data_IF_694125962378
#
_entry.id   IF_694125962378
#
_cell.length_a   1.000
_cell.length_b   1.000
_cell.length_c   1.000
_cell.angle_alpha   90.00
_cell.angle_beta   90.00
_cell.angle_gamma   90.00
#
_symmetry.space_group_name_H-M   'P 1'
#
loop_
_entity.id
_entity.type
_entity.pdbx_description
1 polymer ?
#
# COMPACT_ATOMS: atom_id res chain seq x y z
N UNK A 1 73.03 33.04 -22.51
CA UNK A 1 71.82 33.86 -22.87
C UNK A 1 70.90 32.81 -21.43
N UNK A 2 70.10 33.07 -21.13
CA UNK A 2 69.35 33.31 -19.82
C UNK A 2 68.20 32.62 -20.26
N UNK A 3 67.68 31.39 -19.31
CA UNK A 3 66.46 31.33 -18.80
C UNK A 3 65.33 31.02 -19.85
N UNK A 4 64.66 29.38 -19.39
CA UNK A 4 63.49 29.34 -18.43
C UNK A 4 63.03 28.37 -18.76
N UNK A 5 63.05 27.70 -17.25
CA UNK A 5 62.48 27.20 -17.12
C UNK A 5 61.20 26.96 -16.27
N UNK A 6 60.45 26.94 -16.65
CA UNK A 6 59.00 26.90 -16.13
C UNK A 6 58.50 26.36 -15.05
N UNK A 7 58.56 27.47 -13.85
CA UNK A 7 57.84 26.68 -12.38
C UNK A 7 56.59 26.72 -12.74
N UNK A 8 55.85 25.24 -12.55
CA UNK A 8 54.74 25.09 -12.67
C UNK A 8 54.36 24.93 -11.19
N UNK A 9 53.50 26.04 -11.13
CA UNK A 9 53.00 26.32 -9.78
C UNK A 9 52.36 25.19 -8.88
N UNK A 10 52.95 25.00 -7.68
CA UNK A 10 52.41 23.95 -6.91
C UNK A 10 50.76 23.61 -6.84
N UNK A 11 50.10 25.41 -6.39
CA UNK A 11 48.71 25.60 -6.71
C UNK A 11 48.09 25.13 -8.06
N UNK A 12 48.52 24.59 -8.97
CA UNK A 12 47.42 24.16 -10.23
C UNK A 12 47.77 22.63 -9.61
N UNK A 13 48.46 21.88 -8.94
CA UNK A 13 48.21 20.41 -8.62
C UNK A 13 47.33 20.09 -7.76
N UNK A 14 47.27 21.06 -6.92
CA UNK A 14 46.51 21.42 -5.43
C UNK A 14 44.94 22.00 -6.02
N UNK A 15 44.61 22.28 -7.01
CA UNK A 15 43.38 22.50 -7.91
C UNK A 15 42.85 21.72 -8.54
N UNK A 16 43.63 20.81 -8.86
CA UNK A 16 43.16 19.66 -10.20
C UNK A 16 43.08 18.41 -9.06
N UNK A 17 43.38 18.39 -7.75
CA UNK A 17 43.52 17.18 -6.96
C UNK A 17 42.17 17.32 -6.58
N UNK A 18 41.53 18.71 -5.86
CA UNK A 18 40.06 19.24 -5.38
C UNK A 18 39.01 19.03 -7.10
N UNK A 19 39.48 19.01 -7.90
CA UNK A 19 38.27 18.72 -9.07
C UNK A 19 38.11 17.47 -9.04
N UNK A 20 39.43 16.72 -9.26
CA UNK A 20 38.92 15.39 -9.31
C UNK A 20 38.07 14.73 -8.19
N UNK A 21 38.55 15.05 -6.95
CA UNK A 21 37.75 14.79 -5.72
C UNK A 21 36.15 14.69 -5.82
N UNK A 22 36.00 16.23 -6.60
CA UNK A 22 34.79 16.44 -6.78
C UNK A 22 33.69 16.42 -7.47
N UNK A 23 34.76 15.55 -8.85
CA UNK A 23 34.01 14.93 -9.64
C UNK A 23 33.87 13.79 -9.45
N UNK A 24 34.99 12.92 -8.46
CA UNK A 24 34.64 11.68 -7.98
C UNK A 24 33.08 11.35 -6.98
N UNK A 25 32.73 12.39 -5.94
CA UNK A 25 31.86 12.19 -4.98
C UNK A 25 30.65 13.06 -5.67
N UNK A 26 30.35 13.69 -6.95
CA UNK A 26 29.78 13.97 -7.33
C UNK A 26 29.08 12.71 -8.78
N UNK A 27 29.87 11.81 -8.87
CA UNK A 27 30.01 10.57 -9.71
C UNK A 27 29.12 9.63 -8.39
N UNK A 28 29.41 9.58 -7.34
CA UNK A 28 29.10 8.65 -5.44
C UNK A 28 27.50 9.43 -5.85
N UNK A 29 27.27 10.56 -5.75
CA UNK A 29 26.07 11.40 -5.39
C UNK A 29 24.68 10.76 -6.34
N UNK A 30 25.27 10.84 -7.53
CA UNK A 30 24.15 10.27 -9.31
C UNK A 30 24.55 9.32 -9.34
N UNK A 31 24.89 8.28 -8.56
CA UNK A 31 24.85 6.35 -8.46
C UNK A 31 25.37 6.26 -9.76
N UNK A 32 26.53 6.92 -10.24
CA UNK A 32 27.22 6.30 -11.69
C UNK A 32 28.54 5.21 -10.95
N UNK A 33 29.03 5.03 -9.52
CA UNK A 33 29.94 4.25 -8.86
C UNK A 33 29.11 3.58 -8.02
N UNK A 34 28.29 2.31 -8.72
CA UNK A 34 27.93 1.12 -8.29
C UNK A 34 29.11 0.38 -7.46
N UNK A 35 29.57 0.57 -6.20
CA UNK A 35 29.74 -0.74 -5.68
C UNK A 35 29.44 -1.48 -5.81
N UNK A 36 29.99 -2.80 -6.74
CA UNK A 36 29.02 -4.21 -7.47
C UNK A 36 29.11 -5.07 -5.83
N UNK A 37 28.74 -4.72 -4.80
CA UNK A 37 27.54 -5.83 -4.06
C UNK A 37 27.60 -6.67 -5.14
N UNK A 38 27.91 -8.34 -5.35
CA UNK A 38 27.69 -9.55 -5.29
C UNK A 38 26.34 -9.72 -5.61
N UNK A 39 25.96 -9.71 -6.56
CA UNK A 39 24.64 -9.45 -7.61
C UNK A 39 24.17 -10.83 -7.44
N UNK A 40 23.02 -10.85 -6.25
CA UNK A 40 22.32 -12.58 -5.41
C UNK A 40 21.23 -12.17 -6.42
N UNK A 41 21.32 -12.88 -7.67
CA UNK A 41 20.08 -13.22 -8.73
C UNK A 41 18.98 -12.76 -8.50
N UNK A 42 18.91 -11.34 -8.93
CA UNK A 42 17.80 -10.23 -8.66
C UNK A 42 17.29 -10.24 -9.91
N UNK A 43 17.11 -11.59 -10.60
CA UNK A 43 15.97 -11.40 -11.86
C UNK A 43 15.41 -10.78 -11.34
N UNK A 44 15.22 -9.34 -12.34
CA UNK A 44 14.19 -8.53 -12.03
C UNK A 44 12.77 -9.24 -12.66
N UNK A 45 11.70 -9.68 -11.81
CA UNK A 45 10.96 -10.40 -12.04
C UNK A 45 10.02 -10.10 -13.24
N UNK A 46 10.05 -10.35 -14.28
CA UNK A 46 9.02 -10.45 -15.31
C UNK A 46 7.84 -10.11 -15.37
N UNK A 47 7.29 -9.16 -15.39
CA UNK A 47 6.34 -8.53 -14.68
C UNK A 47 5.20 -9.19 -14.93
N UNK A 48 4.78 -10.12 -13.50
CA UNK A 48 3.45 -10.93 -13.48
C UNK A 48 2.28 -10.34 -13.56
N UNK A 49 1.59 -10.06 -14.84
CA UNK A 49 0.33 -9.27 -14.82
C UNK A 49 -0.58 -10.21 -13.88
N UNK A 50 -1.03 -8.72 -13.02
CA UNK A 50 -2.15 -9.04 -12.07
C UNK A 50 -3.47 -9.86 -13.19
N UNK A 51 -4.18 -10.82 -12.38
CA UNK A 51 -5.48 -11.15 -12.85
C UNK A 51 -6.36 -10.38 -13.06
N UNK A 52 -6.39 -9.34 -12.02
CA UNK A 52 -7.52 -8.37 -12.02
C UNK A 52 -6.67 -7.31 -11.42
N UNK A 53 -6.63 -6.20 -11.90
CA UNK A 53 -6.13 -4.70 -11.89
C UNK A 53 -7.62 -4.00 -11.74
N UNK A 54 -7.60 -2.67 -10.67
CA UNK A 54 -9.00 -1.96 -10.89
C UNK A 54 -8.12 -0.84 -9.95
N UNK A 55 -8.71 0.10 -10.24
CA UNK A 55 -8.43 1.89 -10.33
C UNK A 55 -9.83 2.32 -9.81
N UNK A 56 -9.66 3.56 -8.63
CA UNK A 56 -11.31 3.42 -7.81
C UNK A 56 -10.98 5.11 -7.33
N UNK A 57 -11.84 5.64 -7.67
CA UNK A 57 -11.72 6.93 -6.49
C UNK A 57 -12.28 7.48 -5.47
N UNK A 58 -11.71 8.06 -5.07
CA UNK A 58 -12.02 8.54 -3.12
C UNK A 58 -12.83 9.65 -3.28
N UNK A 59 -14.12 10.07 -2.87
CA UNK A 59 -14.66 11.23 -2.80
C UNK A 59 -15.63 11.09 -0.99
N UNK A 60 -15.85 12.65 -0.98
CA UNK A 60 -15.42 13.12 0.29
C UNK A 60 -16.66 14.73 0.11
N UNK A 61 -17.57 14.55 0.42
CA UNK A 61 -18.63 15.57 0.00
C UNK A 61 -18.70 15.83 -1.12
N UNK A 62 -18.98 15.08 -1.82
CA UNK A 62 -18.90 15.22 -3.69
C UNK A 62 -17.54 15.61 -4.18
N UNK A 63 -16.25 15.86 -3.15
CA UNK A 63 -14.85 16.41 -3.58
C UNK A 63 -14.25 15.27 -3.59
N UNK A 64 -13.59 14.51 -4.87
CA UNK A 64 -12.51 13.86 -5.06
C UNK A 64 -11.41 14.31 -4.24
N UNK A 65 -10.87 13.46 -3.33
CA UNK A 65 -10.03 13.18 -2.24
C UNK A 65 -8.59 12.52 -2.53
N UNK A 66 -8.67 11.16 -3.18
CA UNK A 66 -8.12 10.53 -3.70
C UNK A 66 -8.43 9.50 -4.90
N UNK A 67 -7.77 8.32 -3.97
CA UNK A 67 -7.66 7.54 -5.06
C UNK A 67 -7.15 5.88 -4.99
N UNK A 68 -7.75 4.71 -5.08
CA UNK A 68 -7.09 3.19 -5.13
C UNK A 68 -6.60 2.78 -6.16
N UNK A 69 -5.65 1.92 -6.06
CA UNK A 69 -5.20 1.16 -6.88
C UNK A 69 -4.62 -0.12 -6.29
N UNK A 70 -5.80 -1.20 -6.64
CA UNK A 70 -5.39 -2.60 -6.75
C UNK A 70 -5.31 -3.58 -8.01
N UNK A 71 -4.15 -4.23 -6.99
CA UNK A 71 -4.23 -5.71 -8.16
C UNK A 71 -4.05 -6.86 -7.22
N UNK A 72 -4.83 -7.66 -8.03
CA UNK A 72 -5.11 -9.14 -7.22
C UNK A 72 -4.84 -10.25 -8.25
N UNK A 73 -3.73 -11.35 -7.30
CA UNK A 73 -3.25 -12.32 -8.07
C UNK A 73 -3.83 -13.73 -7.66
N UNK A 74 -4.33 -14.64 -8.42
CA UNK A 74 -4.62 -16.18 -7.96
C UNK A 74 -2.83 -16.74 -7.71
N UNK A 75 -3.40 -17.26 -6.72
CA UNK A 75 -2.13 -18.63 -6.23
C UNK A 75 -2.44 -19.37 -6.18
N UNK A 76 -1.26 -20.55 -5.83
CA UNK A 76 -2.05 -22.21 -5.47
C UNK A 76 -2.55 -22.18 -4.00
N UNK A 77 -2.31 -21.20 -2.86
CA UNK A 77 -2.35 -21.33 -1.73
C UNK A 77 -3.61 -19.95 -1.43
N UNK A 78 -4.08 -19.59 -2.90
CA UNK A 78 -5.21 -18.78 -2.78
C UNK A 78 -4.89 -17.26 -3.46
N UNK A 79 -5.31 -16.16 -2.40
CA UNK A 79 -5.11 -14.84 -3.28
C UNK A 79 -4.10 -13.76 -2.56
N UNK A 80 -3.40 -13.37 -3.25
CA UNK A 80 -2.18 -12.10 -3.30
C UNK A 80 -3.23 -10.76 -3.88
N UNK A 81 -3.53 -10.08 -2.96
CA UNK A 81 -3.53 -8.59 -3.24
C UNK A 81 -2.68 -7.56 -2.85
N UNK A 82 -2.33 -6.41 -3.89
CA UNK A 82 -1.66 -5.72 -3.24
C UNK A 82 -2.94 -3.74 -4.04
N UNK A 83 -2.23 -3.29 -2.66
CA UNK A 83 -3.42 -2.24 -3.04
C UNK A 83 -2.03 -0.94 -2.38
N UNK A 84 -2.66 0.45 -3.05
CA UNK A 84 -1.94 1.27 -2.88
C UNK A 84 -2.96 2.30 -2.48
N UNK A 85 -3.15 3.15 -1.62
CA UNK A 85 -4.28 4.27 -1.69
C UNK A 85 -3.23 5.59 -1.43
N UNK A 86 -3.89 6.69 -1.99
CA UNK A 86 -3.33 7.84 -2.01
C UNK A 86 -4.98 9.14 -1.46
N UNK A 87 -4.80 9.86 -0.32
CA UNK A 87 -6.00 10.55 -0.39
C UNK A 87 -5.61 12.05 0.72
N UNK A 88 -6.61 12.90 0.13
CA UNK A 88 -6.24 13.98 1.21
C UNK A 88 -7.34 14.23 2.65
N UNK A 89 -7.10 14.23 3.40
CA UNK A 89 -7.97 14.01 4.75
C UNK A 89 -7.79 15.61 5.32
N UNK A 90 -9.11 16.30 5.50
CA UNK A 90 -9.19 17.78 6.66
C UNK A 90 -9.05 17.18 7.55
N UNK A 91 -8.16 17.65 8.60
CA UNK A 91 -8.21 17.05 10.24
C UNK A 91 -7.67 18.74 10.63
N UNK A 92 -8.83 18.73 11.46
CA UNK A 92 -9.14 20.02 12.54
C UNK A 92 -8.77 21.23 11.54
N UNK A 93 -9.34 21.43 10.50
CA UNK A 93 -8.47 22.25 9.28
C UNK A 93 -7.41 22.32 8.94
N UNK A 94 -6.67 21.48 9.13
CA UNK A 94 -5.39 20.96 8.57
C UNK A 94 -5.64 20.22 7.34
N UNK A 95 -5.20 20.17 5.88
CA UNK A 95 -5.16 19.34 4.67
C UNK A 95 -3.66 18.27 5.10
N UNK A 96 -4.45 17.12 5.26
CA UNK A 96 -3.18 16.09 5.49
C UNK A 96 -2.83 14.91 4.31
N UNK A 97 -1.79 14.62 3.75
CA UNK A 97 -1.36 13.72 2.27
C UNK A 97 -1.52 12.43 3.70
N UNK A 98 -2.55 11.29 3.03
CA UNK A 98 -2.07 10.21 3.87
C UNK A 98 -1.94 8.76 2.34
N UNK A 99 -0.98 8.97 2.58
CA UNK A 99 -0.53 7.15 1.77
C UNK A 99 -0.43 6.53 2.68
N UNK A 100 -1.02 5.08 1.89
CA UNK A 100 -0.90 3.54 2.69
C UNK A 100 -0.45 2.71 1.13
N UNK A 101 0.11 1.52 1.75
CA UNK A 101 0.38 0.18 1.02
C UNK A 101 -0.20 -1.34 1.67
N UNK A 102 -1.02 -1.84 1.15
CA UNK A 102 -1.11 -3.75 1.78
C UNK A 102 -0.98 -4.08 0.81
N UNK A 103 -0.31 -5.30 1.22
CA UNK A 103 -0.35 -6.59 0.72
C UNK A 103 -1.08 -7.62 1.41
N UNK A 104 -1.66 -8.15 1.25
CA UNK A 104 -1.96 -9.85 1.67
C UNK A 104 -2.17 -10.28 0.93
N UNK A 105 -1.93 -11.56 2.02
CA UNK A 105 -1.91 -12.93 1.40
C UNK A 105 -3.50 -13.23 2.06
N UNK A 106 -4.00 -13.91 1.28
CA UNK A 106 -5.62 -14.57 2.05
C UNK A 106 -5.67 -15.93 1.11
N UNK A 107 -6.52 -17.21 2.11
CA UNK A 107 -6.36 -18.38 1.84
C UNK A 107 -7.87 -18.23 0.60
N UNK A 108 -7.84 -19.27 -0.04
CA UNK A 108 -8.73 -20.03 -1.24
C UNK A 108 -10.24 -18.99 -0.45
N UNK A 109 -10.59 -19.75 0.46
CA UNK A 109 -11.82 -18.82 1.26
C UNK A 109 -11.87 -17.35 1.62
N UNK A 110 -10.74 -16.71 1.40
CA UNK A 110 -10.42 -15.45 1.52
C UNK A 110 -10.32 -14.62 2.81
N UNK A 111 -10.37 -15.77 3.55
CA UNK A 111 -9.82 -15.59 4.87
C UNK A 111 -8.23 -15.32 5.28
N UNK A 112 -7.63 -14.51 6.24
CA UNK A 112 -6.15 -13.77 5.97
C UNK A 112 -5.64 -15.23 6.77
N UNK A 113 -4.41 -14.75 5.68
CA UNK A 113 -3.29 -15.56 5.95
C UNK A 113 -2.09 -14.58 6.59
N UNK A 114 -1.57 -13.75 5.70
CA UNK A 114 -0.62 -12.71 6.50
C UNK A 114 -0.96 -11.33 5.83
N UNK A 115 -0.10 -10.65 6.09
CA UNK A 115 -0.50 -8.98 5.44
C UNK A 115 1.10 -8.50 5.92
N UNK A 116 0.90 -7.36 5.24
CA UNK A 116 2.22 -6.31 5.25
C UNK A 116 1.62 -5.09 4.88
N UNK A 117 1.33 -3.88 5.80
CA UNK A 117 0.91 -3.06 5.71
C UNK A 117 1.70 -1.63 5.73
N UNK A 118 1.53 -1.10 4.96
CA UNK A 118 1.93 0.71 5.40
C UNK A 118 1.62 1.59 5.21
N UNK A 119 1.74 2.69 6.53
CA UNK A 119 0.76 3.89 6.58
C UNK A 119 1.85 5.23 6.37
N UNK A 120 1.95 6.00 6.03
CA UNK A 120 2.99 7.43 5.50
C UNK A 120 2.05 8.48 5.39
N UNK A 121 2.32 9.70 6.31
CA UNK A 121 2.12 10.95 6.05
C UNK A 121 3.15 11.96 6.79
N UNK A 122 3.08 13.11 6.41
CA UNK A 122 4.03 13.94 6.60
C UNK A 122 4.47 14.02 8.59
N UNK A 123 3.02 13.50 9.19
CA UNK A 123 3.05 14.18 10.78
C UNK A 123 3.29 12.04 11.20
N UNK A 124 3.69 11.19 10.65
CA UNK A 124 3.43 10.03 11.30
C UNK A 124 3.55 8.67 10.24
N UNK A 125 4.46 7.78 10.31
CA UNK A 125 4.52 6.56 9.83
C UNK A 125 4.79 5.33 10.65
N UNK A 126 4.14 4.51 10.13
CA UNK A 126 3.45 2.82 10.80
C UNK A 126 3.62 2.32 9.71
N UNK A 127 4.07 0.90 10.37
CA UNK A 127 4.17 -0.74 9.57
C UNK A 127 3.68 -1.37 10.77
N UNK A 128 3.01 -2.41 9.86
CA UNK A 128 2.08 -3.52 10.63
C UNK A 128 2.80 -5.06 9.56
N UNK A 129 2.93 -5.97 10.19
CA UNK A 129 2.89 -7.39 9.38
C UNK A 129 2.41 -7.91 10.69
N UNK A 130 1.31 -9.06 9.79
CA UNK A 130 0.93 -9.95 10.59
C UNK A 130 1.05 -11.75 9.90
N UNK A 131 0.97 -12.60 10.29
CA UNK A 131 1.50 -13.73 10.00
C UNK A 131 -0.03 -14.87 11.11
N UNK A 132 -0.81 -15.74 10.48
CA UNK A 132 -1.97 -16.26 11.04
C UNK A 132 -1.11 -17.36 11.08
N UNK A 133 -0.79 -18.16 12.70
CA UNK A 133 -0.31 -19.65 12.11
C UNK A 133 -1.04 -20.22 13.89
N UNK A 134 -1.71 -21.61 13.36
CA UNK A 134 -2.52 -21.67 14.87
C UNK A 134 -3.14 -21.40 15.34
N UNK A 135 -4.36 -20.33 14.67
CA UNK A 135 -5.26 -19.67 15.32
C UNK A 135 -4.59 -18.43 16.28
N UNK A 136 -3.30 -18.17 15.69
CA UNK A 136 -2.69 -16.93 16.53
C UNK A 136 -2.14 -15.91 15.37
N UNK A 137 -3.02 -15.08 15.14
CA UNK A 137 -2.24 -13.62 14.34
C UNK A 137 -1.07 -12.74 15.04
N UNK A 138 0.06 -13.32 14.48
CA UNK A 138 1.17 -12.63 15.26
C UNK A 138 1.57 -11.04 14.59
N UNK A 139 1.79 -10.51 14.99
CA UNK A 139 1.61 -9.19 14.72
C UNK A 139 2.78 -8.50 15.02
N UNK A 140 3.89 -7.80 14.20
CA UNK A 140 4.94 -6.82 14.42
C UNK A 140 4.33 -5.67 13.64
N UNK A 141 4.36 -4.81 14.76
CA UNK A 141 4.40 -2.99 14.31
C UNK A 141 5.37 -1.73 14.94
N UNK A 142 5.69 -1.28 14.15
CA UNK A 142 6.15 0.39 14.37
C UNK A 142 5.73 1.15 14.20
N UNK A 143 5.95 2.47 14.68
CA UNK A 143 4.82 3.51 14.81
C UNK A 143 6.23 4.61 14.96
N UNK A 144 5.71 5.31 13.81
CA UNK A 144 7.19 6.44 13.89
C UNK A 144 9.30 5.70 13.95
N UNK A 145 9.69 6.62 15.03
CA UNK A 145 10.75 6.22 15.10
C UNK A 145 10.82 5.41 16.21
N UNK A 146 9.77 4.41 17.31
CA UNK A 146 9.26 4.14 18.14
C UNK A 146 9.78 2.44 17.69
N UNK A 147 10.15 1.75 19.02
CA UNK A 147 10.51 -0.10 18.52
C UNK A 147 9.48 -0.60 18.18
N UNK A 148 9.74 -1.93 17.55
CA UNK A 148 9.23 -2.80 17.16
C UNK A 148 8.09 -3.06 18.59
N UNK A 149 7.29 -3.49 18.29
CA UNK A 149 6.33 -4.04 19.11
C UNK A 149 5.46 -5.54 18.74
N UNK A 150 5.78 -6.62 19.06
CA UNK A 150 5.43 -7.85 18.99
C UNK A 150 3.67 -7.95 19.96
N UNK A 151 3.00 -8.25 19.26
CA UNK A 151 1.97 -8.64 19.46
C UNK A 151 0.92 -9.91 19.13
N UNK A 152 0.59 -10.72 20.20
CA UNK A 152 -0.39 -12.27 19.57
C UNK A 152 -2.04 -11.79 20.01
N UNK A 153 -3.00 -11.94 18.91
CA UNK A 153 -4.18 -12.16 18.57
C UNK A 153 -4.72 -13.39 18.34
N UNK A 154 -5.44 -14.12 19.63
CA UNK A 154 -5.90 -14.98 19.52
C UNK A 154 -7.23 -15.07 18.85
N UNK A 155 -7.28 -15.47 17.57
CA UNK A 155 -8.12 -15.42 17.06
C UNK A 155 -9.53 -16.66 17.14
N UNK A 156 -10.84 -15.88 17.28
CA UNK A 156 -11.77 -17.30 17.07
C UNK A 156 -12.30 -17.80 16.43
N UNK A 157 -12.30 -17.05 15.12
CA UNK A 157 -13.38 -17.18 14.27
C UNK A 157 -12.47 -16.66 13.41
N UNK A 158 -12.93 -17.15 11.61
CA UNK A 158 -12.42 -16.28 10.48
C UNK A 158 -12.78 -14.90 10.82
N UNK A 159 -11.30 -14.70 10.29
CA UNK A 159 -10.92 -13.43 10.13
C UNK A 159 -10.41 -12.61 8.76
N UNK A 160 -10.93 -11.84 8.14
CA UNK A 160 -10.22 -11.23 6.62
C UNK A 160 -9.85 -9.89 6.91
N UNK A 161 -9.44 -9.12 5.74
CA UNK A 161 -8.32 -8.51 5.81
C UNK A 161 -9.23 -7.13 4.74
N UNK A 162 -9.43 -6.15 5.41
CA UNK A 162 -10.00 -5.25 4.86
C UNK A 162 -10.35 -4.96 3.05
N UNK A 163 -8.53 -5.07 2.84
CA UNK A 163 -8.71 -5.36 1.23
C UNK A 163 -9.59 -6.10 0.61
N UNK A 164 -9.82 -7.55 1.32
CA UNK A 164 -10.38 -8.60 0.76
C UNK A 164 -11.79 -8.47 0.65
N UNK A 165 -12.35 -7.62 1.11
CA UNK A 165 -13.85 -7.22 1.27
C UNK A 165 -14.86 -6.97 0.18
N UNK A 166 -14.10 -6.77 -0.75
CA UNK A 166 -14.87 -6.04 -2.13
C UNK A 166 -15.06 -7.29 -3.02
N UNK A 167 -13.74 -8.35 -3.04
CA UNK A 167 -13.68 -9.56 -3.37
C UNK A 167 -14.53 -10.75 -3.05
N UNK A 168 -14.72 -10.32 -1.62
CA UNK A 168 -15.75 -11.26 -1.14
C UNK A 168 -17.48 -11.34 -1.51
N UNK A 169 -17.66 -10.41 -1.66
CA UNK A 169 -18.86 -9.37 -2.89
C UNK A 169 -19.04 -9.67 -4.04
N UNK A 170 -17.33 -9.27 -4.31
CA UNK A 170 -17.47 -9.86 -6.19
C UNK A 170 -18.02 -11.34 -6.21
N UNK A 171 -17.77 -12.27 -5.88
CA UNK A 171 -17.76 -13.29 -5.76
C UNK A 171 -19.18 -14.13 -5.62
N UNK A 172 -19.87 -13.07 -4.91
CA UNK A 172 -21.45 -13.93 -4.52
C UNK A 172 -22.28 -13.10 -5.17
N UNK A 173 -23.44 -13.62 -5.51
CA UNK A 173 -24.66 -13.03 -6.20
C UNK A 173 -25.84 -12.64 -5.26
N UNK A 174 -24.92 -11.44 -4.61
CA UNK A 174 -25.39 -10.58 -3.69
C UNK A 174 -26.60 -9.89 -4.46
N UNK A 175 -27.89 -9.82 -3.51
CA UNK A 175 -29.59 -9.06 -4.39
C UNK A 175 -28.75 -7.72 -3.15
N UNK A 176 -29.54 -6.68 -3.88
CA UNK A 176 -30.45 -5.47 -3.34
C UNK A 176 -31.38 -6.16 -2.01
N UNK A 177 -30.77 -5.22 -1.01
CA UNK A 177 -31.73 -5.82 0.37
C UNK A 177 -30.51 -6.61 1.40
N UNK A 178 -29.68 -7.75 0.42
CA UNK A 178 -28.63 -8.42 1.46
C UNK A 178 -27.59 -7.83 1.99
N UNK A 179 -27.97 -8.24 3.63
CA UNK A 179 -26.30 -8.21 4.53
C UNK A 179 -25.70 -8.95 4.88
N UNK A 180 -24.54 -8.95 5.34
CA UNK A 180 -23.59 -9.59 5.84
C UNK A 180 -22.73 -8.96 6.34
N UNK A 181 -22.34 -9.64 7.76
CA UNK A 181 -21.54 -8.94 8.83
C UNK A 181 -20.12 -10.03 8.69
N UNK A 182 -18.60 -9.24 8.53
CA UNK A 182 -17.60 -9.86 8.32
C UNK A 182 -16.53 -9.33 9.40
N UNK A 183 -16.00 -10.39 10.11
CA UNK A 183 -15.18 -10.10 10.89
C UNK A 183 -13.47 -9.91 10.03
N UNK A 184 -12.97 -8.61 10.47
CA UNK A 184 -12.21 -7.75 9.48
C UNK A 184 -11.07 -7.56 11.00
N UNK A 185 -9.68 -8.14 10.48
CA UNK A 185 -8.86 -7.31 11.48
C UNK A 185 -8.00 -6.05 10.21
N UNK A 186 -7.95 -5.16 11.33
CA UNK A 186 -7.42 -3.61 10.80
C UNK A 186 -6.19 -3.08 10.84
N UNK A 187 -5.81 -3.70 9.99
CA UNK A 187 -3.57 -3.44 10.29
C UNK A 187 -3.96 -1.85 10.72
N UNK A 188 -4.69 -0.95 10.84
CA UNK A 188 -4.31 0.64 10.88
C UNK A 188 -4.56 0.76 12.55
N UNK A 189 -5.39 0.15 13.03
CA UNK A 189 -5.71 0.18 14.80
C UNK A 189 -4.80 -1.00 15.20
N UNK A 190 -4.73 -2.30 14.26
CA UNK A 190 -4.50 -3.58 14.89
C UNK A 190 -5.38 -3.82 16.03
N UNK A 191 -6.78 -3.89 15.19
CA UNK A 191 -8.06 -4.06 16.14
C UNK A 191 -8.51 -5.19 15.08
N UNK A 192 -9.48 -6.23 15.42
CA UNK A 192 -10.50 -7.00 15.09
C UNK A 192 -11.69 -6.38 14.81
N UNK A 193 -12.67 -6.21 13.86
CA UNK A 193 -13.87 -5.41 14.30
C UNK A 193 -14.85 -6.30 13.35
N UNK A 194 -16.38 -5.87 13.62
CA UNK A 194 -17.05 -6.36 13.18
C UNK A 194 -17.54 -5.16 11.89
N UNK A 195 -17.64 -5.54 10.89
CA UNK A 195 -18.12 -5.39 9.37
C UNK A 195 -19.22 -5.15 9.15
N UNK A 196 -20.13 -4.69 8.58
CA UNK A 196 -21.70 -4.79 8.18
C UNK A 196 -21.67 -4.04 6.96
N UNK A 197 -22.08 -5.08 6.07
CA UNK A 197 -22.47 -4.48 4.62
C UNK A 197 -23.00 -4.96 4.07
N UNK A 198 -24.34 -3.81 3.23
CA UNK A 198 -25.50 -3.80 3.36
C UNK A 198 -25.71 -3.51 1.65
N UNK A 199 -26.47 -4.44 0.59
CA UNK A 199 -26.05 -3.90 -0.92
C UNK A 199 -27.34 -3.22 -0.70
N UNK A 200 -26.94 -1.81 -1.54
CA UNK A 200 -28.12 -1.22 -1.60
C UNK A 200 -29.14 -1.19 -2.41
N UNK A 201 -28.69 -0.86 -3.74
CA UNK A 201 -29.06 -1.21 -4.72
C UNK A 201 -28.19 -0.98 -6.15
N UNK A 202 -28.72 -1.59 -7.34
CA UNK A 202 -27.92 -1.37 -8.35
C UNK A 202 -28.39 0.35 -9.04
N UNK A 203 -27.23 0.40 -9.54
CA UNK A 203 -27.44 1.97 -10.32
C UNK A 203 -26.27 2.11 -11.20
N UNK A 204 -26.56 2.82 -12.11
CA UNK A 204 -25.75 3.35 -13.40
C UNK A 204 -24.53 4.61 -12.89
N UNK A 205 -23.24 4.61 -12.93
CA UNK A 205 -22.08 4.82 -12.54
C UNK A 205 -21.61 5.66 -13.89
N UNK A 206 -21.05 6.93 -14.08
CA UNK A 206 -20.17 7.06 -14.91
C UNK A 206 -18.64 6.84 -14.65
N UNK A 207 -18.21 5.68 -14.97
CA UNK A 207 -16.72 5.68 -15.06
C UNK A 207 -15.84 5.83 -16.50
N UNK A 208 -14.89 7.39 -16.26
CA UNK A 208 -14.27 7.96 -17.24
C UNK A 208 -15.26 7.75 -18.49
N UNK A 209 -15.13 7.53 -19.91
CA UNK A 209 -16.33 8.25 -21.13
C UNK A 209 -17.17 7.43 -20.97
N UNK A 210 -17.86 6.37 -19.75
CA UNK A 210 -18.47 4.94 -20.30
C UNK A 210 -19.50 5.14 -18.78
N UNK A 211 -20.58 4.89 -19.00
CA UNK A 211 -21.61 4.52 -18.18
C UNK A 211 -21.61 2.89 -17.59
N UNK A 212 -21.35 2.50 -16.53
CA UNK A 212 -21.37 1.12 -15.90
C UNK A 212 -22.46 0.67 -15.14
N UNK A 213 -23.03 -0.03 -15.20
CA UNK A 213 -23.90 -0.98 -13.83
C UNK A 213 -23.39 -1.57 -12.87
N UNK A 214 -22.98 -0.73 -11.44
CA UNK A 214 -22.32 -0.76 -10.54
C UNK A 214 -23.71 -1.14 -9.09
N UNK A 215 -22.84 -2.52 -8.26
CA UNK A 215 -23.95 -2.54 -7.10
C UNK A 215 -23.25 -1.70 -6.57
N UNK A 216 -23.75 -0.70 -5.70
CA UNK A 216 -23.59 -0.24 -4.33
C UNK A 216 -23.68 -1.07 -3.04
N UNK A 217 -22.61 -0.54 -2.64
CA UNK A 217 -22.68 -1.10 -1.48
C UNK A 217 -22.30 -0.43 -0.25
N UNK A 218 -23.07 -0.79 1.17
CA UNK A 218 -22.75 0.62 2.04
C UNK A 218 -21.78 -0.66 3.13
N UNK A 219 -21.06 0.14 3.68
CA UNK A 219 -19.97 -0.52 4.10
C UNK A 219 -20.04 0.39 6.02
N UNK A 220 -20.22 -0.34 6.64
CA UNK A 220 -20.28 0.22 8.05
C UNK A 220 -19.20 0.08 9.00
N UNK A 221 -18.04 0.94 9.10
CA UNK A 221 -17.70 0.38 10.58
C UNK A 221 -17.27 1.45 11.09
N UNK A 222 -16.99 1.19 12.59
CA UNK A 222 -16.42 2.67 13.78
C UNK A 222 -17.84 3.55 13.52
N UNK A 223 -19.39 3.17 13.52
CA UNK A 223 -20.34 3.84 13.68
C UNK A 223 -20.20 5.02 12.43
N UNK A 224 -19.06 4.82 11.16
CA UNK A 224 -19.02 6.07 9.62
C UNK A 224 -19.58 4.80 8.30
N UNK A 225 -20.58 5.15 8.18
CA UNK A 225 -20.96 4.83 6.66
C UNK A 225 -20.19 4.97 5.47
N UNK A 226 -19.01 3.89 4.69
CA UNK A 226 -18.73 3.80 3.31
C UNK A 226 -19.60 3.48 2.14
N UNK A 227 -19.47 4.05 1.48
CA UNK A 227 -20.08 3.60 0.07
C UNK A 227 -19.65 3.17 -1.18
N UNK A 228 -19.24 1.88 -1.63
CA UNK A 228 -18.87 1.47 -2.81
C UNK A 228 -19.62 0.49 -3.92
N UNK A 229 -18.63 1.25 -4.93
CA UNK A 229 -19.09 1.00 -6.50
C UNK A 229 -18.67 -0.48 -6.99
N UNK A 230 -19.01 -1.38 -6.60
CA UNK A 230 -18.54 -2.61 -7.53
C UNK A 230 -18.98 -3.12 -9.08
N UNK A 231 -18.29 -2.61 -9.94
CA UNK A 231 -18.65 -3.14 -11.10
C UNK A 231 -19.16 -4.70 -11.27
N UNK A 232 -19.92 -4.86 -12.33
CA UNK A 232 -19.90 -6.53 -12.97
C UNK A 232 -18.72 -7.35 -13.77
#
# INVERSE_FOLDING_TARGET
>A
MKISTQRIQLHWFIGSFFILAFVFLLMVRLGLIERGEEDGDDKVPTQVQADRETWMNIYQQDQKVGYVHRQIFQTLEGYKILESVFMQVNTMGMMQDLRFKTAGSLKPDLTLSSFDFELFSRLFRFKARGTLQDNTLIVSMTSGSGPEQNLNFPIKKNIHLSVGLLEILSAKDLKPGDSRTFTVFDPITATERSVKILVVEEETIPVMDREEVAKKVSIEAMGVSQLAWIGK
#
